data_IF_343571360209
#
_entry.id   IF_343571360209
#
_cell.length_a   1.000
_cell.length_b   1.000
_cell.length_c   1.000
_cell.angle_alpha   90.00
_cell.angle_beta   90.00
_cell.angle_gamma   90.00
#
_symmetry.space_group_name_H-M   'P 1'
#
loop_
_entity.id
_entity.type
_entity.pdbx_description
1 polymer ?
#
# COMPACT_ATOMS: atom_id res chain seq x y z
N UNK A 1 24.95 9.51 -17.16
CA UNK A 1 25.08 8.94 -17.36
C UNK A 1 24.37 7.79 -15.96
N UNK A 2 23.00 7.57 -16.14
CA UNK A 2 22.42 7.15 -15.03
C UNK A 2 22.15 5.69 -15.26
N UNK A 3 22.59 5.45 -14.26
CA UNK A 3 22.81 3.39 -14.14
C UNK A 3 21.53 3.12 -14.54
N UNK A 4 21.12 2.34 -15.77
CA UNK A 4 19.50 1.55 -16.03
C UNK A 4 19.49 0.72 -14.90
N UNK A 5 20.37 0.15 -13.74
CA UNK A 5 20.09 -1.22 -12.72
C UNK A 5 18.90 -0.58 -12.37
N UNK A 6 19.12 -0.08 -11.40
CA UNK A 6 18.27 0.68 -10.25
C UNK A 6 16.33 0.58 -10.44
N UNK A 7 16.24 1.08 -11.72
CA UNK A 7 14.84 0.99 -12.11
C UNK A 7 13.67 -0.09 -11.58
N UNK A 8 14.83 -1.44 -12.29
CA UNK A 8 13.99 -2.58 -12.28
C UNK A 8 13.56 -3.26 -11.41
N UNK A 9 14.32 -3.23 -9.89
CA UNK A 9 14.06 -3.16 -8.38
C UNK A 9 12.88 -3.05 -7.74
N UNK A 10 11.90 -1.91 -8.29
CA UNK A 10 11.14 -0.97 -8.30
C UNK A 10 9.77 -1.81 -8.18
N UNK A 11 9.34 -2.80 -8.75
CA UNK A 11 8.82 -3.81 -9.06
C UNK A 11 7.69 -4.21 -7.50
N UNK A 12 6.52 -4.49 -7.75
CA UNK A 12 6.03 -5.04 -6.81
C UNK A 12 5.85 -6.25 -6.77
N UNK A 13 6.30 -6.99 -8.32
CA UNK A 13 6.62 -8.11 -7.87
C UNK A 13 8.14 -8.76 -7.42
N UNK A 14 9.17 -7.75 -7.72
CA UNK A 14 10.52 -7.78 -6.74
C UNK A 14 10.51 -7.92 -5.01
N UNK A 15 9.58 -6.69 -4.71
CA UNK A 15 9.62 -6.33 -3.55
C UNK A 15 9.01 -7.46 -2.67
N UNK A 16 7.64 -8.09 -3.26
CA UNK A 16 7.20 -8.94 -2.49
C UNK A 16 7.73 -10.51 -2.50
N UNK A 17 8.58 -10.63 -3.47
CA UNK A 17 9.22 -11.87 -3.44
C UNK A 17 10.64 -11.15 -2.53
N UNK A 18 10.92 -10.35 -2.26
CA UNK A 18 12.00 -10.52 -1.52
C UNK A 18 11.71 -10.61 0.34
N UNK A 19 10.62 -9.79 0.50
CA UNK A 19 9.38 -10.00 1.53
C UNK A 19 9.13 -11.00 1.87
N UNK A 20 8.76 -11.99 0.68
CA UNK A 20 8.49 -13.69 1.10
C UNK A 20 9.60 -14.39 1.49
N UNK A 21 10.93 -14.11 1.37
CA UNK A 21 12.09 -14.61 1.45
C UNK A 21 12.05 -14.31 2.97
N UNK A 22 11.76 -13.36 4.01
CA UNK A 22 11.85 -13.02 5.14
C UNK A 22 10.69 -13.22 5.84
N UNK A 23 9.28 -13.37 5.41
CA UNK A 23 8.46 -13.86 6.11
C UNK A 23 7.70 -15.02 5.59
N UNK A 24 7.82 -16.20 6.58
CA UNK A 24 7.57 -17.78 6.09
C UNK A 24 5.99 -17.71 5.90
N UNK A 25 5.18 -16.93 7.41
CA UNK A 25 3.92 -16.70 7.32
C UNK A 25 3.28 -16.26 6.17
N UNK A 26 2.35 -16.31 5.36
CA UNK A 26 1.95 -16.28 4.21
C UNK A 26 0.77 -14.99 4.77
N UNK A 27 0.34 -15.19 5.62
CA UNK A 27 -0.83 -14.48 6.62
C UNK A 27 -0.28 -13.12 7.01
N UNK A 28 0.69 -13.03 7.59
CA UNK A 28 1.96 -11.93 8.20
C UNK A 28 2.46 -11.67 6.52
N UNK A 29 3.15 -12.05 5.82
CA UNK A 29 3.63 -11.60 4.61
C UNK A 29 2.39 -10.38 3.95
N UNK A 30 1.13 -11.14 3.82
CA UNK A 30 0.07 -10.09 3.11
C UNK A 30 -0.55 -9.20 3.55
N UNK A 31 -0.43 -9.06 5.01
CA UNK A 31 -0.83 -8.30 6.86
C UNK A 31 0.92 -7.29 6.77
N UNK A 32 1.88 -7.33 6.26
CA UNK A 32 2.93 -6.24 6.30
C UNK A 32 2.63 -5.82 4.56
N UNK A 33 2.51 -6.40 3.70
CA UNK A 33 2.35 -5.42 2.26
C UNK A 33 1.08 -4.83 2.29
N UNK A 34 -0.09 -5.03 3.33
CA UNK A 34 -1.26 -3.91 3.48
C UNK A 34 -0.64 -2.82 3.95
N UNK A 35 0.00 -3.23 5.38
CA UNK A 35 0.10 -2.13 6.49
C UNK A 35 0.99 -1.38 5.72
N UNK A 36 2.08 -1.70 5.05
CA UNK A 36 3.14 -1.11 4.25
C UNK A 36 2.83 -0.14 3.36
N UNK A 37 1.78 -0.27 2.33
CA UNK A 37 1.49 0.45 1.48
C UNK A 37 0.41 1.55 1.95
N UNK A 38 -0.58 0.85 3.04
CA UNK A 38 -1.06 1.90 3.85
C UNK A 38 -0.55 2.73 4.27
N UNK A 39 0.73 2.42 5.08
CA UNK A 39 1.55 3.59 5.61
C UNK A 39 2.61 4.66 4.34
N UNK A 40 2.25 3.90 3.56
CA UNK A 40 3.31 4.91 2.27
C UNK A 40 2.07 6.25 1.66
N UNK A 41 0.91 5.35 1.86
CA UNK A 41 -0.22 6.32 1.14
C UNK A 41 -0.45 7.46 2.27
N UNK A 42 -0.70 6.92 3.96
CA UNK A 42 -1.08 7.74 4.85
C UNK A 42 0.84 8.93 5.02
N UNK A 43 1.96 8.43 5.03
CA UNK A 43 3.30 9.64 5.14
C UNK A 43 3.02 10.57 3.53
N UNK A 44 2.25 10.15 2.55
CA UNK A 44 2.74 10.85 1.16
C UNK A 44 2.01 12.14 1.73
N UNK A 45 2.61 12.95 1.64
CA UNK A 45 2.48 14.35 1.53
C UNK A 45 2.59 15.05 -0.06
N UNK A 46 0.88 15.43 -0.49
CA UNK A 46 1.10 15.85 -1.67
C UNK A 46 1.38 17.36 -1.49
N UNK A 47 2.41 17.47 -2.52
CA UNK A 47 2.79 19.06 -2.42
C UNK A 47 2.19 19.68 -3.52
N UNK A 48 1.88 21.01 -2.93
CA UNK A 48 0.67 21.50 -3.51
C UNK A 48 0.15 21.87 -4.85
N UNK A 49 0.76 21.22 -5.54
CA UNK A 49 0.40 21.47 -7.90
C UNK A 49 0.06 20.36 -8.11
N UNK A 50 0.75 18.60 -7.58
CA UNK A 50 0.37 17.59 -7.95
C UNK A 50 -1.00 17.24 -8.39
N UNK A 51 -0.83 17.32 -10.12
CA UNK A 51 -2.53 16.32 -9.94
C UNK A 51 -2.48 15.29 -11.08
N UNK A 52 -3.30 14.66 -11.45
CA UNK A 52 -3.07 13.72 -12.38
C UNK A 52 -1.61 12.72 -12.04
N UNK A 53 -1.42 11.88 -13.39
CA UNK A 53 -0.23 11.20 -13.71
C UNK A 53 0.96 11.21 -12.75
N UNK A 54 1.29 12.36 -12.29
CA UNK A 54 2.15 12.92 -11.15
C UNK A 54 2.49 12.55 -9.93
N UNK A 55 0.76 12.71 -9.02
CA UNK A 55 0.25 12.42 -8.39
C UNK A 55 0.33 11.15 -7.91
N UNK A 56 -0.24 10.17 -8.82
CA UNK A 56 -0.15 8.73 -9.00
C UNK A 56 1.33 8.20 -8.64
N UNK A 57 2.27 8.80 -9.82
CA UNK A 57 3.48 8.24 -9.59
C UNK A 57 4.05 8.45 -8.22
N UNK A 58 3.74 9.50 -7.32
CA UNK A 58 4.70 9.96 -5.74
C UNK A 58 3.74 8.72 -5.56
N UNK A 59 2.63 8.74 -5.31
CA UNK A 59 1.89 7.54 -4.69
C UNK A 59 2.19 6.86 -4.42
N UNK A 60 2.96 6.09 -5.53
CA UNK A 60 3.35 4.72 -6.01
C UNK A 60 4.81 4.85 -5.49
N UNK A 61 5.68 6.17 -5.09
CA UNK A 61 6.97 5.74 -4.63
C UNK A 61 7.15 6.04 -3.66
N UNK A 62 6.10 6.70 -2.74
CA UNK A 62 6.23 6.46 -1.07
C UNK A 62 5.67 5.09 -0.77
N UNK A 63 4.78 4.51 -1.45
CA UNK A 63 4.02 2.94 -1.17
C UNK A 63 5.27 1.89 -1.52
N UNK A 64 6.62 1.81 -2.58
CA UNK A 64 7.85 1.26 -2.64
C UNK A 64 8.96 1.74 -1.81
N UNK A 65 8.80 2.72 -1.23
CA UNK A 65 10.12 2.88 -0.18
C UNK A 65 8.90 2.91 1.23
N UNK A 66 8.24 2.43 1.79
CA UNK A 66 7.69 1.70 2.73
C UNK A 66 7.60 0.56 2.53
N UNK A 67 7.77 -0.01 1.26
CA UNK A 67 7.63 -1.75 1.17
C UNK A 67 9.37 -1.87 1.21
N UNK A 68 10.54 -1.51 0.99
CA UNK A 68 12.03 -1.59 1.13
C UNK A 68 12.02 -0.90 2.35
N UNK A 69 11.49 0.02 3.17
CA UNK A 69 11.84 -0.15 4.59
C UNK A 69 11.50 -1.52 5.27
N UNK A 70 10.19 -1.84 5.05
CA UNK A 70 9.62 -3.37 5.84
C UNK A 70 10.67 -4.51 5.62
N UNK A 71 11.00 -4.39 4.22
CA UNK A 71 12.14 -5.64 3.86
C UNK A 71 13.18 -5.26 5.23
N UNK A 72 14.24 -4.11 4.80
CA UNK A 72 14.73 -3.94 5.87
C UNK A 72 14.73 -4.16 7.09
N UNK A 73 13.89 -3.89 7.49
CA UNK A 73 13.04 -4.13 8.90
C UNK A 73 13.12 -5.33 9.45
N UNK A 74 12.34 -6.52 8.02
CA UNK A 74 12.03 -7.80 8.56
C UNK A 74 13.15 -8.38 8.53
N UNK A 75 14.27 -8.15 7.78
CA UNK A 75 15.95 -8.55 7.92
C UNK A 75 16.62 -8.20 8.96
N UNK A 76 16.22 -7.18 9.79
CA UNK A 76 17.09 -6.48 11.12
C UNK A 76 16.54 -6.92 12.33
N UNK A 77 15.15 -7.51 12.38
CA UNK A 77 14.36 -7.92 13.31
C UNK A 77 13.20 -8.80 13.13
N UNK A 78 12.54 -9.63 14.15
CA UNK A 78 11.38 -10.35 13.84
C UNK A 78 10.22 -9.89 13.20
N UNK A 79 9.87 -10.62 11.78
CA UNK A 79 8.90 -9.98 11.09
C UNK A 79 7.34 -9.72 11.84
N UNK A 80 7.11 -10.41 12.79
CA UNK A 80 5.37 -10.39 13.82
C UNK A 80 6.06 -9.07 14.59
N UNK A 81 7.08 -8.85 14.92
CA UNK A 81 7.30 -7.78 15.79
C UNK A 81 7.12 -6.40 14.88
N UNK A 82 7.86 -6.46 13.76
CA UNK A 82 7.65 -5.48 12.75
C UNK A 82 6.41 -5.18 12.31
N UNK A 83 5.78 -6.15 12.08
CA UNK A 83 4.16 -6.39 12.02
C UNK A 83 2.89 -5.49 13.04
N UNK A 84 3.48 -6.08 14.79
CA UNK A 84 2.77 -5.13 15.45
C UNK A 84 3.27 -3.83 15.31
N UNK A 85 4.33 -2.90 14.97
CA UNK A 85 4.71 -2.04 14.81
C UNK A 85 4.13 -1.05 13.80
N UNK A 86 3.96 -1.60 12.75
CA UNK A 86 3.18 -0.88 11.43
C UNK A 86 1.40 -1.30 11.86
N UNK A 87 0.95 -2.13 12.90
CA UNK A 87 -0.19 -2.24 13.32
C UNK A 87 -0.57 -0.57 14.05
N UNK A 88 0.42 -0.72 14.99
CA UNK A 88 0.72 0.30 15.64
C UNK A 88 0.66 1.77 15.20
N UNK A 89 1.00 2.32 14.53
CA UNK A 89 1.69 2.98 13.43
C UNK A 89 0.16 3.82 12.34
N UNK A 90 -0.46 2.39 11.85
CA UNK A 90 -1.11 2.70 10.89
C UNK A 90 -2.90 2.51 11.54
N UNK A 91 -3.12 1.96 12.21
CA UNK A 91 -4.34 1.50 12.70
C UNK A 91 -5.16 2.74 13.39
N UNK A 92 -4.66 3.67 14.36
CA UNK A 92 -4.80 5.05 14.81
C UNK A 92 -5.24 5.79 13.80
N UNK A 93 -4.60 6.14 13.08
CA UNK A 93 -4.95 7.18 12.13
C UNK A 93 -5.91 6.50 10.88
N UNK A 94 -5.94 5.38 10.62
CA UNK A 94 -6.68 5.08 9.67
C UNK A 94 -8.17 5.11 10.03
N UNK A 95 -8.05 4.71 11.86
CA UNK A 95 -9.29 4.87 12.05
C UNK A 95 -9.69 5.84 12.54
N UNK A 96 -9.10 6.96 12.34
CA UNK A 96 -9.90 8.30 12.82
C UNK A 96 -9.95 8.79 11.35
N UNK A 97 -9.65 8.49 10.63
CA UNK A 97 -9.74 8.68 8.96
C UNK A 97 -11.39 8.28 8.35
N UNK A 98 -11.52 6.46 8.82
CA UNK A 98 -12.80 6.25 8.84
C UNK A 98 -13.77 6.86 9.69
N UNK A 99 -13.72 6.88 10.80
CA UNK A 99 -14.47 7.60 12.01
C UNK A 99 -15.14 9.13 11.10
N UNK A 100 -14.00 9.98 10.47
CA UNK A 100 -14.37 10.77 10.13
C UNK A 100 -15.01 10.40 8.96
N UNK A 101 -14.76 9.97 7.89
CA UNK A 101 -15.75 9.23 6.65
C UNK A 101 -17.61 8.69 7.14
N UNK A 102 -17.09 8.15 7.90
CA UNK A 102 -18.56 7.74 8.57
C UNK A 102 -19.45 8.68 9.19
N UNK A 103 -19.36 9.85 9.78
CA UNK A 103 -19.64 10.92 10.52
C UNK A 103 -20.54 11.78 9.98
N UNK A 104 -19.30 12.29 8.68
CA UNK A 104 -19.43 13.55 7.88
C UNK A 104 -20.24 12.57 6.40
N UNK A 105 -20.45 11.61 6.35
CA UNK A 105 -21.51 10.47 4.88
C UNK A 105 -20.70 10.91 3.84
N UNK A 106 -19.41 12.10 3.98
CA UNK A 106 -18.90 12.16 2.53
C UNK A 106 -17.24 12.30 3.06
N UNK A 107 -16.50 11.14 2.17
CA UNK A 107 -14.78 11.30 2.41
C UNK A 107 -14.25 12.90 1.88
N UNK A 108 -14.25 14.19 2.85
CA UNK A 108 -13.82 15.24 2.84
C UNK A 108 -12.53 15.20 2.23
N UNK A 109 -12.53 15.86 0.97
CA UNK A 109 -11.46 16.01 0.36
C UNK A 109 -10.13 16.96 1.34
N UNK A 110 -11.18 17.90 2.13
CA UNK A 110 -10.06 18.82 2.79
C UNK A 110 -9.35 18.14 4.22
N UNK A 111 -9.53 17.05 4.41
CA UNK A 111 -8.99 15.82 5.41
C UNK A 111 -8.31 14.54 5.08
N UNK A 112 -8.97 13.82 3.75
CA UNK A 112 -8.21 12.87 3.48
C UNK A 112 -7.44 13.22 1.80
N UNK A 113 -6.50 13.17 1.84
CA UNK A 113 -5.86 13.53 0.43
C UNK A 113 -6.71 12.77 -0.53
N UNK A 114 -6.70 13.19 -1.55
CA UNK A 114 -8.21 12.28 -2.43
C UNK A 114 -6.81 11.34 -3.17
N UNK A 115 -7.34 10.60 -4.26
CA UNK A 115 -6.66 9.60 -4.64
C UNK A 115 -6.82 8.10 -4.20
N UNK A 116 -5.92 7.22 -3.94
CA UNK A 116 -5.58 6.23 -3.35
C UNK A 116 -6.11 5.99 -2.17
N UNK A 117 -6.04 6.86 -1.15
CA UNK A 117 -6.43 6.58 0.28
C UNK A 117 -7.57 6.90 0.10
N UNK A 118 -8.25 8.05 -0.11
CA UNK A 118 -9.27 8.71 -0.36
C UNK A 118 -10.23 6.79 -0.90
N UNK A 119 -9.69 6.54 -1.87
CA UNK A 119 -10.16 4.97 -2.06
C UNK A 119 -10.25 4.21 -1.59
N UNK A 120 -9.32 3.64 -1.09
CA UNK A 120 -9.02 2.47 0.39
C UNK A 120 -10.12 2.92 1.59
N UNK A 121 -10.23 4.18 1.98
CA UNK A 121 -10.93 4.53 2.71
C UNK A 121 -12.53 4.38 2.55
N UNK A 122 -12.66 4.75 1.27
CA UNK A 122 -14.32 4.50 0.87
C UNK A 122 -14.79 2.58 1.21
N UNK A 123 -13.33 2.18 0.39
CA UNK A 123 -13.99 0.61 0.03
C UNK A 123 -13.64 0.11 1.84
N UNK A 124 -12.81 0.29 2.65
CA UNK A 124 -13.17 0.15 4.05
C UNK A 124 -14.17 0.14 4.54
N UNK A 125 -14.90 1.72 4.28
CA UNK A 125 -16.39 2.21 5.03
C UNK A 125 -17.82 1.29 4.14
N UNK A 126 -17.43 0.73 2.96
CA UNK A 126 -19.08 0.55 2.37
C UNK A 126 -19.32 -0.94 3.42
N UNK A 127 -20.23 -0.55 3.87
CA UNK A 127 -21.18 -1.64 4.72
C UNK A 127 -21.04 -1.71 6.74
N UNK A 128 -22.34 -1.83 6.66
CA UNK A 128 -22.42 -1.91 8.77
C UNK A 128 -21.52 -2.88 9.17
N UNK A 129 -20.55 -3.49 9.22
CA UNK A 129 -19.50 -4.56 9.98
C UNK A 129 -18.31 -3.70 10.33
N UNK A 130 -18.12 -4.23 11.53
CA UNK A 130 -17.09 -3.59 12.53
C UNK A 130 -15.59 -3.43 12.46
N UNK A 131 -15.30 -3.95 11.24
CA UNK A 131 -13.78 -4.54 11.30
C UNK A 131 -13.06 -3.94 10.27
N UNK A 132 -12.24 -3.11 10.01
CA UNK A 132 -11.56 -2.41 8.63
C UNK A 132 -10.42 -3.40 8.77
N UNK A 133 -9.95 -3.58 9.93
CA UNK A 133 -8.38 -4.60 9.84
C UNK A 133 -8.63 -5.73 9.03
N UNK A 134 -9.44 -6.65 8.83
CA UNK A 134 -9.51 -7.80 9.02
C UNK A 134 -10.43 -7.23 7.04
N UNK A 135 -10.89 -5.97 6.57
CA UNK A 135 -11.12 -5.61 5.36
C UNK A 135 -9.66 -5.49 4.96
N UNK A 136 -8.79 -5.07 5.20
CA UNK A 136 -7.34 -4.50 4.78
C UNK A 136 -6.39 -5.98 4.43
N UNK A 137 -6.75 -6.93 5.61
CA UNK A 137 -5.86 -7.90 5.48
C UNK A 137 -6.14 -8.91 4.59
N UNK A 138 -7.74 -8.85 3.74
CA UNK A 138 -8.21 -9.46 2.62
C UNK A 138 -7.42 -8.64 1.43
N UNK A 139 -7.65 -7.07 1.06
CA UNK A 139 -6.66 -6.33 0.29
C UNK A 139 -5.41 -6.97 0.06
N UNK A 140 -4.60 -6.80 1.44
CA UNK A 140 -3.10 -7.21 1.55
C UNK A 140 -2.90 -8.21 0.56
N UNK A 141 -4.02 -9.73 0.92
CA UNK A 141 -3.81 -10.69 0.15
C UNK A 141 -3.72 -10.61 -1.21
N UNK A 142 -4.82 -10.15 -1.61
CA UNK A 142 -5.39 -10.20 -3.10
C UNK A 142 -4.54 -8.91 -3.67
N UNK A 143 -3.82 -7.97 -3.37
CA UNK A 143 -2.60 -7.91 -3.99
C UNK A 143 -1.25 -8.49 -4.01
N UNK A 144 -0.80 -9.05 -2.65
CA UNK A 144 -0.16 -10.06 -2.98
C UNK A 144 -0.18 -10.99 -4.51
N UNK A 145 -1.26 -11.70 -3.98
CA UNK A 145 -1.80 -12.85 -5.14
C UNK A 145 -1.65 -12.39 -6.43
N UNK A 146 -2.19 -10.87 -6.63
CA UNK A 146 -1.90 -10.40 -8.10
C UNK A 146 -0.73 -10.28 -8.49
N UNK A 147 0.02 -9.49 -7.72
CA UNK A 147 1.10 -9.11 -8.32
C UNK A 147 2.29 -10.36 -8.68
N UNK A 148 2.43 -11.57 -7.59
CA UNK A 148 2.54 -13.02 -7.64
C UNK A 148 2.46 -13.21 -8.87
N UNK A 149 1.28 -13.69 -9.41
CA UNK A 149 0.11 -14.35 -10.66
C UNK A 149 0.63 -13.62 -12.10
N UNK A 150 1.18 -12.85 -12.22
CA UNK A 150 1.11 -11.66 -12.93
C UNK A 150 2.59 -11.84 -13.67
N UNK A 151 3.70 -12.57 -12.52
CA UNK A 151 5.19 -12.93 -13.07
C UNK A 151 5.70 -11.39 -13.79
N UNK A 152 7.24 -11.03 -13.25
CA UNK A 152 7.65 -9.49 -14.19
C UNK A 152 8.26 -10.12 -15.11
N UNK A 153 7.11 -9.45 -16.33
CA UNK A 153 7.52 -9.80 -17.42
C UNK A 153 7.44 -8.54 -18.35
N UNK A 154 7.55 -6.98 -17.81
CA UNK A 154 7.30 -5.96 -18.68
C UNK A 154 8.27 -5.08 -18.67
N UNK A 155 8.88 -4.64 -18.96
CA UNK A 155 9.68 -3.19 -18.92
C UNK A 155 9.04 -1.81 -18.48
N UNK A 156 9.75 -1.52 -17.95
CA UNK A 156 9.65 -0.56 -16.96
C UNK A 156 8.90 0.50 -17.03
N UNK A 157 8.57 0.98 -18.22
CA UNK A 157 7.54 2.06 -17.63
C UNK A 157 5.73 1.61 -17.70
N UNK A 158 5.91 0.38 -18.55
CA UNK A 158 4.51 -0.82 -18.15
C UNK A 158 4.39 -1.10 -16.99
N UNK A 159 5.37 -1.04 -16.29
CA UNK A 159 5.61 -1.73 -14.58
C UNK A 159 4.85 -0.51 -13.99
N UNK A 160 5.15 1.03 -14.10
CA UNK A 160 4.58 1.94 -13.08
C UNK A 160 3.16 1.90 -13.26
N UNK A 161 2.95 2.01 -14.26
CA UNK A 161 1.22 1.77 -14.84
C UNK A 161 0.47 0.70 -14.18
N UNK A 162 0.87 -0.70 -14.90
CA UNK A 162 0.39 -2.06 -13.81
C UNK A 162 0.61 -2.03 -12.59
N UNK A 163 1.47 -1.25 -12.08
CA UNK A 163 1.32 -1.75 -10.48
C UNK A 163 0.50 -0.68 -9.99
N UNK A 164 0.50 0.96 -10.50
CA UNK A 164 -0.91 1.69 -10.11
C UNK A 164 -2.53 0.89 -10.29
N UNK A 165 -2.21 0.26 -11.05
CA UNK A 165 -3.54 -0.20 -11.64
C UNK A 165 -3.45 -1.41 -10.68
N UNK A 166 -2.77 -1.86 -10.20
CA UNK A 166 -2.77 -3.28 -9.44
C UNK A 166 -3.30 -3.04 -7.88
N UNK A 167 -2.56 -1.86 -7.33
CA UNK A 167 -2.88 -0.93 -6.32
C UNK A 167 -4.55 -0.66 -6.94
N UNK A 168 -4.68 0.23 -7.28
CA UNK A 168 -6.03 0.71 -7.59
C UNK A 168 -7.12 -0.61 -7.57
N UNK A 169 -6.81 -1.31 -8.11
CA UNK A 169 -7.93 -2.63 -8.28
C UNK A 169 -7.68 -3.22 -6.80
N UNK A 170 -6.84 -3.38 -6.03
CA UNK A 170 -6.86 -3.77 -4.71
C UNK A 170 -8.06 -3.03 -3.93
N UNK A 171 -7.45 -1.55 -4.33
CA UNK A 171 -7.75 -0.83 -2.83
C UNK A 171 -9.25 -0.29 -3.38
N UNK A 172 -9.88 -0.54 -3.96
CA UNK A 172 -11.56 0.40 -5.51
C UNK A 172 -12.00 -1.24 -5.83
N UNK A 173 -11.72 -2.09 -5.84
CA UNK A 173 -12.84 -2.97 -6.45
C UNK A 173 -12.89 -4.46 -5.93
#
# INVERSE_FOLDING_TARGET
MTNPTKSSNRQFYHLFRQLSTHVDNERDLSQIVAYSVVKGLISFQPQTKQLGRERELEELRSTYEELENSIMACNSSDPYSHLCELKGQVNPVLSDYIQQAVEEGVVPDTTIPSGLLSKLVEKLTRGHRKDFSDRLKRQGSQLYHWVMEDKARIRTIDALNQNYGQLERALTK
#
